data_IF_960531525664
#
_entry.id   IF_960531525664
#
_cell.length_a   1.000
_cell.length_b   1.000
_cell.length_c   1.000
_cell.angle_alpha   90.00
_cell.angle_beta   90.00
_cell.angle_gamma   90.00
#
_symmetry.space_group_name_H-M   'P 1'
#
loop_
_entity.id
_entity.type
_entity.pdbx_description
1 polymer ?
#
# COMPACT_ATOMS: atom_id res chain seq x y z
N UNK A 1 -14.57 6.54 4.86
CA UNK A 1 -14.00 5.11 4.21
C UNK A 1 -12.93 5.61 3.06
N UNK A 2 -12.01 4.29 2.80
CA UNK A 2 -10.90 4.91 2.48
C UNK A 2 -11.21 4.02 0.74
N UNK A 3 -10.74 4.60 -0.12
CA UNK A 3 -10.96 3.39 -1.78
C UNK A 3 -9.71 4.08 -2.18
N UNK A 4 -8.74 2.76 -2.90
CA UNK A 4 -7.41 2.72 -3.21
C UNK A 4 -7.68 2.01 -5.14
N UNK A 5 -7.42 2.77 -5.75
CA UNK A 5 -7.28 2.47 -7.18
C UNK A 5 -6.07 2.68 -7.81
N UNK A 6 -5.54 1.41 -8.92
CA UNK A 6 -4.51 1.08 -9.34
C UNK A 6 -4.65 2.38 -10.53
N UNK A 7 -3.79 2.50 -11.63
CA UNK A 7 -3.68 3.08 -12.75
C UNK A 7 -4.68 2.20 -13.74
N UNK A 8 -4.42 0.96 -13.62
CA UNK A 8 -5.08 0.26 -14.23
C UNK A 8 -6.15 -0.12 -14.16
N UNK A 9 -7.00 0.82 -12.95
CA UNK A 9 -8.53 0.55 -13.03
C UNK A 9 -8.84 -0.54 -12.02
N UNK A 10 -7.81 -1.09 -11.39
CA UNK A 10 -7.99 -2.44 -10.70
C UNK A 10 -8.07 -1.71 -9.03
N UNK A 11 -9.44 -1.92 -8.36
CA UNK A 11 -9.56 -1.61 -7.21
C UNK A 11 -9.09 -2.21 -6.01
N UNK A 12 -8.18 -1.73 -5.24
CA UNK A 12 -7.62 -2.55 -3.90
C UNK A 12 -9.17 -2.76 -2.94
N UNK A 13 -9.88 -3.96 -2.89
CA UNK A 13 -10.97 -4.42 -1.44
C UNK A 13 -10.30 -4.97 -0.68
N UNK A 14 -11.09 -5.24 0.64
CA UNK A 14 -10.42 -6.12 1.55
C UNK A 14 -9.99 -7.61 1.27
N UNK A 15 -11.16 -8.16 0.23
CA UNK A 15 -11.25 -9.28 0.05
C UNK A 15 -10.14 -10.01 -1.48
N UNK A 16 -9.69 -9.00 -2.26
CA UNK A 16 -9.78 -9.71 -4.21
C UNK A 16 -7.89 -9.68 -3.51
N UNK A 17 -7.65 -10.67 -4.12
CA UNK A 17 -6.62 -11.03 -4.87
C UNK A 17 -6.01 -10.50 -5.83
N UNK A 18 -4.45 -9.70 -5.95
CA UNK A 18 -4.48 -8.75 -7.36
C UNK A 18 -2.85 -9.09 -7.14
N UNK A 19 -2.31 -9.21 -8.42
CA UNK A 19 -1.30 -9.89 -8.99
C UNK A 19 -0.38 -8.67 -8.73
N UNK A 20 0.95 -9.19 -8.80
CA UNK A 20 2.27 -8.44 -9.20
C UNK A 20 1.89 -7.09 -10.17
N UNK A 21 1.78 -7.62 -11.25
CA UNK A 21 1.48 -6.62 -12.69
C UNK A 21 0.57 -5.76 -12.95
N UNK A 22 -0.51 -5.91 -11.98
CA UNK A 22 -1.86 -5.18 -11.79
C UNK A 22 -1.36 -3.84 -10.39
N UNK A 23 -0.81 -4.07 -9.74
CA UNK A 23 0.06 -3.29 -8.18
C UNK A 23 1.40 -2.94 -8.52
N UNK A 24 1.64 -2.69 -9.95
CA UNK A 24 3.26 -2.26 -10.27
C UNK A 24 3.22 -0.99 -9.99
N UNK A 25 2.55 -0.35 -10.21
CA UNK A 25 2.17 1.44 -10.11
C UNK A 25 1.51 1.66 -9.30
N UNK A 26 2.35 3.17 -8.36
CA UNK A 26 1.34 3.69 -7.22
C UNK A 26 -0.15 4.19 -7.34
N UNK A 27 -0.74 3.46 -6.38
CA UNK A 27 -2.42 3.61 -6.10
C UNK A 27 -2.83 5.07 -5.98
N UNK A 28 -4.35 5.40 -6.17
CA UNK A 28 -4.49 6.43 -5.58
C UNK A 28 -5.38 6.06 -4.52
N UNK A 29 -5.20 7.19 -3.19
CA UNK A 29 -6.02 7.34 -2.23
C UNK A 29 -7.13 8.34 -1.90
N UNK A 30 -8.40 7.73 -2.00
CA UNK A 30 -9.24 9.04 -1.80
C UNK A 30 -10.02 8.41 -0.23
N UNK A 31 -9.87 9.55 0.59
CA UNK A 31 -10.56 9.12 1.59
C UNK A 31 -11.21 9.83 2.28
N UNK A 32 -12.09 10.40 2.80
CA UNK A 32 -12.71 11.27 3.99
C UNK A 32 -12.60 11.69 5.30
N UNK A 33 -11.49 12.68 4.80
CA UNK A 33 -10.49 13.20 5.84
C UNK A 33 -11.72 14.00 6.98
N UNK A 34 -11.14 14.08 8.64
CA UNK A 34 -11.63 14.56 9.39
C UNK A 34 -11.12 16.21 8.90
N UNK A 35 -12.04 17.43 9.67
CA UNK A 35 -11.29 18.27 9.24
C UNK A 35 -9.90 18.64 9.94
N UNK A 36 -8.90 19.67 9.91
CA UNK A 36 -8.00 20.02 10.10
C UNK A 36 -6.60 18.88 10.39
N UNK A 37 -7.02 17.83 10.09
CA UNK A 37 -6.02 16.48 10.80
C UNK A 37 -5.19 16.12 9.27
N UNK A 38 -4.34 15.71 10.08
CA UNK A 38 -3.14 14.98 9.12
C UNK A 38 -2.79 13.30 9.40
N UNK A 39 -2.33 12.78 8.37
CA UNK A 39 -2.68 11.38 7.94
C UNK A 39 -1.47 10.88 7.46
N UNK A 40 -1.50 9.59 7.68
CA UNK A 40 0.23 8.72 7.86
C UNK A 40 -0.51 7.74 6.72
N UNK A 41 0.16 7.17 5.42
CA UNK A 41 -0.50 6.19 4.77
C UNK A 41 0.99 5.44 4.74
N UNK A 42 0.59 4.06 4.94
CA UNK A 42 1.43 2.99 5.03
C UNK A 42 1.25 1.99 4.15
N UNK A 43 2.05 0.91 3.59
CA UNK A 43 1.80 -0.17 2.67
C UNK A 43 2.99 -1.05 3.32
N UNK A 44 2.99 -2.31 4.04
CA UNK A 44 3.65 -2.95 4.43
C UNK A 44 3.94 -4.38 4.43
N UNK A 45 4.12 -5.41 3.80
CA UNK A 45 4.58 -6.40 3.87
C UNK A 45 4.84 -7.44 4.87
N UNK A 46 3.97 -7.88 5.70
CA UNK A 46 4.66 -8.58 6.74
C UNK A 46 5.05 -10.07 6.49
N UNK A 47 4.63 -10.58 5.77
CA UNK A 47 4.59 -11.50 4.71
C UNK A 47 6.49 -12.51 4.66
N UNK A 48 7.29 -11.16 4.54
CA UNK A 48 8.22 -11.71 3.51
C UNK A 48 9.19 -12.65 4.21
N UNK A 49 9.98 -13.69 3.87
CA UNK A 49 9.70 -13.98 2.20
C UNK A 49 8.43 -15.19 2.36
N UNK A 50 7.71 -15.99 3.21
CA UNK A 50 6.68 -16.23 3.06
C UNK A 50 5.91 -15.89 4.39
N UNK A 51 4.74 -15.96 4.44
CA UNK A 51 4.07 -15.96 6.00
C UNK A 51 4.56 -17.09 6.85
N UNK A 52 4.79 -17.94 6.69
CA UNK A 52 5.31 -19.32 7.59
C UNK A 52 6.68 -19.33 8.41
N UNK A 53 7.26 -18.41 7.39
CA UNK A 53 8.47 -17.90 7.97
C UNK A 53 9.14 -16.62 7.47
N UNK A 54 8.21 -15.19 8.10
CA UNK A 54 8.17 -14.12 8.00
C UNK A 54 10.05 -13.64 8.24
N UNK A 55 11.14 -14.15 7.66
CA UNK A 55 12.41 -13.52 8.89
C UNK A 55 12.42 -12.04 8.20
N UNK A 56 11.93 -11.56 6.63
CA UNK A 56 11.72 -10.36 6.15
C UNK A 56 11.10 -9.76 6.88
N UNK A 57 10.30 -10.05 7.72
CA UNK A 57 8.99 -8.90 7.71
C UNK A 57 9.96 -7.63 8.63
N UNK A 58 9.73 -6.27 8.66
CA UNK A 58 8.20 -5.92 7.76
C UNK A 58 9.20 -4.63 6.73
N UNK A 59 8.96 -5.26 5.48
CA UNK A 59 9.04 -4.57 4.10
C UNK A 59 8.33 -3.22 3.88
N UNK A 60 8.48 -2.15 4.05
CA UNK A 60 7.80 -1.26 3.58
C UNK A 60 7.91 -0.57 2.71
N UNK A 61 6.80 -0.89 1.67
CA UNK A 61 6.11 -0.75 -0.11
C UNK A 61 5.88 0.46 -0.27
N UNK A 62 5.35 1.24 1.24
CA UNK A 62 5.30 2.77 0.80
C UNK A 62 4.60 3.54 1.93
N UNK A 63 5.70 4.57 1.94
CA UNK A 63 4.89 5.59 3.48
C UNK A 63 5.26 7.03 3.23
N UNK A 64 3.66 7.88 3.07
CA UNK A 64 3.57 8.86 2.97
C UNK A 64 3.29 9.70 4.59
N UNK A 65 3.58 10.74 4.70
CA UNK A 65 3.07 11.12 6.55
C UNK A 65 2.75 12.81 6.14
N UNK A 66 2.81 13.39 7.32
CA UNK A 66 1.91 14.65 7.32
C UNK A 66 1.21 14.68 5.89
N UNK A 67 0.07 14.32 5.69
CA UNK A 67 -0.80 14.01 4.71
C UNK A 67 -2.15 15.34 5.18
N UNK A 68 -2.25 16.42 4.38
CA UNK A 68 -2.96 17.36 5.30
C UNK A 68 -4.22 16.80 4.30
N UNK A 69 -5.45 16.49 5.04
CA UNK A 69 -6.70 16.20 4.72
C UNK A 69 -6.84 15.42 3.74
N UNK A 70 -5.90 14.24 3.76
CA UNK A 70 -6.18 13.07 3.25
C UNK A 70 -5.57 12.93 1.91
N UNK A 71 -5.30 14.47 1.12
CA UNK A 71 -5.01 14.31 0.04
C UNK A 71 -3.47 14.39 0.08
N UNK A 72 -2.97 12.53 -0.29
CA UNK A 72 -2.10 12.16 -0.01
C UNK A 72 -0.65 12.76 -1.13
N UNK A 73 -1.28 13.43 -2.13
CA UNK A 73 -0.30 14.32 -2.93
C UNK A 73 0.30 15.73 -2.63
N UNK A 74 -0.26 16.35 -1.53
CA UNK A 74 0.12 16.62 -0.11
C UNK A 74 1.09 16.35 0.74
N UNK A 75 0.88 14.95 0.68
CA UNK A 75 1.78 14.55 1.77
C UNK A 75 3.61 14.53 1.57
N UNK A 76 4.09 14.28 2.48
CA UNK A 76 6.10 13.95 2.52
C UNK A 76 6.14 12.52 2.03
N UNK A 77 6.77 11.95 1.40
CA UNK A 77 6.76 10.81 0.96
C UNK A 77 8.89 11.02 1.61
N UNK A 78 8.40 9.60 2.83
CA UNK A 78 9.37 9.09 3.69
C UNK A 78 9.75 8.14 2.78
N UNK A 79 9.05 6.91 1.93
CA UNK A 79 9.68 5.73 1.37
C UNK A 79 8.73 5.82 0.17
N UNK A 80 9.20 5.89 -1.05
CA UNK A 80 8.64 6.02 -2.37
C UNK A 80 7.98 4.46 -2.97
N UNK A 81 6.93 4.71 -3.39
CA UNK A 81 6.42 3.58 -3.16
C UNK A 81 7.08 2.42 -4.61
N UNK A 82 7.15 1.20 -3.86
CA UNK A 82 7.38 -0.53 -4.50
C UNK A 82 6.22 -1.42 -4.76
N UNK A 83 5.97 -1.57 -6.16
CA UNK A 83 4.99 -2.64 -6.22
C UNK A 83 5.36 -3.44 -5.16
N UNK A 84 4.27 -4.64 -4.64
CA UNK A 84 4.51 -6.11 -4.39
C UNK A 84 4.65 -6.73 -5.31
N UNK A 85 5.73 -7.91 -4.80
CA UNK A 85 6.90 -8.39 -5.57
C UNK A 85 7.29 -9.64 -5.03
N UNK A 86 6.32 -10.77 -4.63
CA UNK A 86 6.57 -12.06 -3.35
C UNK A 86 7.29 -12.95 -4.24
N UNK A 87 8.49 -13.63 -3.46
CA UNK A 87 9.06 -14.65 -4.01
C UNK A 87 8.04 -15.64 -4.60
N UNK A 88 8.89 -16.28 -5.72
CA UNK A 88 8.14 -17.76 -5.82
C UNK A 88 7.61 -18.61 -5.31
N UNK A 89 6.60 -19.20 -5.34
CA UNK A 89 6.22 -20.24 -4.19
C UNK A 89 5.82 -19.90 -2.46
N UNK A 90 6.30 -18.08 -2.72
CA UNK A 90 6.06 -18.23 -1.39
C UNK A 90 4.14 -18.10 -0.92
N UNK A 91 3.54 -18.11 -1.62
CA UNK A 91 2.09 -17.88 -1.16
C UNK A 91 1.64 -16.36 -1.60
N UNK A 92 0.56 -16.30 -0.68
CA UNK A 92 -0.26 -15.26 -0.47
C UNK A 92 0.24 -14.02 0.04
N UNK A 93 0.90 -12.59 -0.30
CA UNK A 93 1.52 -12.08 0.84
C UNK A 93 0.45 -10.87 0.78
N UNK A 94 0.15 -10.14 2.57
CA UNK A 94 -0.90 -9.23 2.92
C UNK A 94 -0.74 -8.34 2.95
#
# INVERSE_FOLDING_TARGET
>A
MIHMSYPNGVKKELENELTPTQVKDQLSVQCNPEPYSYYTFCMTDIDLPNRLNPTGRKFQHWLVGIVPGGDINKGESFYAYVGPGPPPKSGFHH
#
